data_IF_912790440388
#
_entry.id   IF_912790440388
#
_cell.length_a   1.000
_cell.length_b   1.000
_cell.length_c   1.000
_cell.angle_alpha   90.00
_cell.angle_beta   90.00
_cell.angle_gamma   90.00
#
_symmetry.space_group_name_H-M   'P 1'
#
loop_
_entity.id
_entity.type
_entity.pdbx_description
1 polymer ?
#
# COMPACT_ATOMS: atom_id res chain seq x y z
N UNK A 1 0.41 19.25 -1.18
CA UNK A 1 0.67 18.92 -0.11
C UNK A 1 1.21 17.62 -0.12
N UNK A 2 -0.15 16.59 -0.78
CA UNK A 2 -0.51 15.70 -0.04
C UNK A 2 0.46 14.58 -1.32
N UNK A 3 0.78 15.61 -2.49
CA UNK A 3 1.46 14.62 -3.55
C UNK A 3 3.32 15.33 -3.86
N UNK A 4 3.22 16.06 -2.38
CA UNK A 4 4.95 16.60 -2.31
C UNK A 4 4.90 17.91 -3.20
N UNK A 5 4.27 18.57 -3.75
CA UNK A 5 4.49 19.65 -4.69
C UNK A 5 4.56 20.90 -3.92
N UNK A 6 4.17 20.98 -2.57
CA UNK A 6 4.37 22.31 -1.66
C UNK A 6 4.65 21.72 -0.13
N UNK A 7 5.39 22.13 0.72
CA UNK A 7 5.76 21.75 1.91
C UNK A 7 4.28 21.76 2.91
N UNK A 8 4.40 21.59 4.24
CA UNK A 8 3.24 21.83 5.10
C UNK A 8 3.11 22.95 5.34
N UNK A 9 4.61 23.98 5.31
CA UNK A 9 4.58 25.28 5.79
C UNK A 9 3.95 26.10 4.67
N UNK A 10 3.64 26.15 3.46
CA UNK A 10 3.20 26.19 2.02
C UNK A 10 1.82 25.90 2.13
N UNK A 11 1.60 24.79 2.15
CA UNK A 11 -0.03 24.43 2.45
C UNK A 11 -0.61 25.33 3.81
N UNK A 12 -0.49 25.79 4.79
CA UNK A 12 -0.97 26.18 5.73
C UNK A 12 -0.48 27.73 4.94
N UNK A 13 0.68 28.43 4.94
CA UNK A 13 -0.01 29.56 3.81
C UNK A 13 -0.48 29.96 3.17
N UNK A 14 -0.90 29.24 2.39
CA UNK A 14 -1.89 28.90 1.15
C UNK A 14 -3.60 28.91 2.10
N UNK A 15 -3.96 28.12 2.79
CA UNK A 15 -5.29 27.85 3.55
C UNK A 15 -5.49 29.00 4.26
N UNK A 16 -4.32 29.80 4.89
CA UNK A 16 -4.87 30.61 5.99
C UNK A 16 -5.16 31.93 4.69
N UNK A 17 -5.27 32.21 3.67
CA UNK A 17 -5.90 32.67 2.90
C UNK A 17 -7.49 32.87 2.77
N UNK A 18 -8.19 31.59 3.31
CA UNK A 18 -9.54 30.98 2.86
C UNK A 18 -10.02 30.46 4.08
N UNK A 19 -9.41 31.23 5.27
CA UNK A 19 -10.11 30.21 6.92
C UNK A 19 -10.70 31.83 6.94
N UNK A 20 -12.03 31.57 7.26
CA UNK A 20 -13.30 32.50 7.56
C UNK A 20 -13.99 32.11 9.27
N UNK A 21 -14.15 33.43 9.80
CA UNK A 21 -14.69 32.77 11.31
C UNK A 21 -14.03 32.38 12.22
N UNK A 22 -12.78 33.07 11.83
CA UNK A 22 -11.84 32.71 13.52
C UNK A 22 -11.23 31.63 13.31
N UNK A 23 -11.33 30.16 12.56
CA UNK A 23 -10.66 29.42 12.18
C UNK A 23 -9.10 29.59 11.72
N UNK A 24 -8.23 28.92 12.64
CA UNK A 24 -6.54 29.29 12.10
C UNK A 24 -6.31 28.06 10.55
N UNK A 25 -5.16 28.59 10.59
CA UNK A 25 -4.70 27.40 8.99
C UNK A 25 -4.37 26.50 9.89
N UNK A 26 -3.80 26.17 10.81
CA UNK A 26 -3.72 24.46 11.52
C UNK A 26 -5.09 23.58 11.96
N UNK A 27 -6.08 24.95 12.70
CA UNK A 27 -7.33 24.02 12.92
C UNK A 27 -7.86 23.32 11.38
N UNK A 28 -7.90 24.40 10.30
CA UNK A 28 -8.39 23.70 9.10
C UNK A 28 -7.66 22.27 8.61
N UNK A 29 -6.53 22.59 8.84
CA UNK A 29 -5.29 21.78 8.27
C UNK A 29 -5.79 20.21 9.24
N UNK A 30 -5.85 20.48 10.62
CA UNK A 30 -6.19 19.34 11.61
C UNK A 30 -7.29 18.69 11.37
N UNK A 31 -8.92 18.86 11.09
CA UNK A 31 -9.93 18.99 10.43
C UNK A 31 -9.89 17.98 8.86
N UNK A 32 -8.74 18.73 7.74
CA UNK A 32 -8.61 17.91 6.84
C UNK A 32 -7.60 16.64 7.12
N UNK A 33 -7.13 16.45 7.80
CA UNK A 33 -6.28 15.01 8.39
C UNK A 33 -7.59 13.87 8.38
N UNK A 34 -7.05 12.88 7.94
CA UNK A 34 -7.87 11.68 7.98
C UNK A 34 -7.64 11.41 9.05
N UNK A 35 -8.73 10.54 9.78
CA UNK A 35 -8.58 10.15 11.17
C UNK A 35 -8.95 8.54 10.40
N UNK A 36 -8.08 7.60 10.85
CA UNK A 36 -8.26 6.05 10.22
C UNK A 36 -8.59 5.52 11.26
N UNK A 37 -8.90 5.69 12.41
CA UNK A 37 -9.53 5.04 13.40
C UNK A 37 -11.05 5.62 13.33
N UNK A 38 -11.54 6.13 12.92
CA UNK A 38 -13.05 6.68 12.47
C UNK A 38 -13.18 6.19 10.78
N UNK A 39 -12.13 5.70 9.80
CA UNK A 39 -12.77 4.91 8.69
C UNK A 39 -12.18 3.56 8.90
N UNK A 40 -11.84 3.00 9.78
CA UNK A 40 -11.90 1.70 9.67
C UNK A 40 -13.38 1.03 9.58
N UNK A 41 -13.17 -0.16 8.61
CA UNK A 41 -14.80 -0.90 8.33
C UNK A 41 -14.49 -2.17 8.62
N UNK A 42 -13.01 -2.63 8.71
CA UNK A 42 -12.98 -4.62 9.66
C UNK A 42 -11.72 -4.08 10.66
N UNK A 43 -12.58 -4.74 11.76
CA UNK A 43 -11.33 -4.21 12.81
C UNK A 43 -10.42 -5.48 12.77
N UNK A 44 -9.80 -5.12 13.17
CA UNK A 44 -8.05 -6.34 13.40
C UNK A 44 -8.97 -7.88 14.07
N UNK A 45 -9.96 -7.50 15.34
CA UNK A 45 -10.78 -8.74 15.94
C UNK A 45 -11.52 -9.26 15.06
N UNK A 46 -11.97 -8.76 14.13
CA UNK A 46 -13.08 -9.52 12.98
C UNK A 46 -13.01 -11.23 12.59
N UNK A 47 -13.95 -11.86 13.21
CA UNK A 47 -13.72 -13.56 13.44
C UNK A 47 -13.35 -13.59 12.20
N UNK A 48 -14.01 -13.34 11.36
CA UNK A 48 -13.91 -13.86 9.55
C UNK A 48 -12.96 -13.83 9.02
N UNK A 49 -11.39 -13.19 9.11
CA UNK A 49 -10.17 -12.87 9.15
C UNK A 49 -8.99 -13.51 10.39
N UNK A 50 -7.96 -13.18 9.87
CA UNK A 50 -7.07 -13.62 10.38
C UNK A 50 -5.86 -12.71 10.27
N UNK A 51 -5.27 -11.59 10.65
CA UNK A 51 -4.67 -10.83 10.18
C UNK A 51 -3.13 -10.87 11.50
N UNK A 52 -1.83 -11.20 10.78
CA UNK A 52 -0.25 -11.05 11.28
C UNK A 52 0.33 -10.17 10.64
N UNK A 53 1.55 -10.10 11.20
CA UNK A 53 2.81 -9.64 10.32
C UNK A 53 3.97 -10.50 10.51
N UNK A 54 4.40 -10.57 9.07
CA UNK A 54 5.15 -11.61 8.33
C UNK A 54 6.74 -10.91 8.34
N UNK A 55 7.20 -11.47 7.53
CA UNK A 55 8.88 -11.20 6.91
C UNK A 55 8.94 -11.90 5.86
N UNK A 56 9.15 -11.34 4.85
CA UNK A 56 9.41 -11.80 3.08
C UNK A 56 10.62 -11.43 3.04
N UNK A 57 11.44 -12.73 2.07
CA UNK A 57 12.71 -12.15 1.49
C UNK A 57 12.66 -11.44 -0.06
N UNK A 58 13.32 -10.61 0.13
CA UNK A 58 13.66 -9.24 -0.99
C UNK A 58 15.07 -9.28 -1.47
N UNK A 59 15.39 -10.54 -2.74
CA UNK A 59 17.02 -10.10 -2.48
C UNK A 59 17.86 -9.20 -3.55
N UNK A 60 16.73 -9.34 -4.44
CA UNK A 60 16.67 -7.64 -5.22
C UNK A 60 16.75 -6.51 -5.07
N UNK A 61 15.70 -6.60 -3.70
CA UNK A 61 15.40 -5.40 -2.88
C UNK A 61 16.28 -4.74 -2.19
N UNK A 62 14.88 -4.46 -0.79
CA UNK A 62 16.10 -4.63 0.91
C UNK A 62 16.68 -5.59 1.29
N UNK A 63 16.36 -6.81 1.30
CA UNK A 63 17.04 -7.91 2.03
C UNK A 63 15.46 -8.77 2.63
N UNK A 64 15.16 -8.11 3.54
CA UNK A 64 13.91 -8.75 3.92
C UNK A 64 13.18 -7.66 4.03
N UNK A 65 11.81 -7.91 3.87
CA UNK A 65 10.51 -6.68 4.05
C UNK A 65 9.67 -7.24 5.25
N UNK A 66 8.97 -6.80 5.83
CA UNK A 66 8.16 -6.75 6.73
C UNK A 66 6.49 -6.25 6.20
N UNK A 67 5.66 -7.07 6.42
CA UNK A 67 4.02 -7.38 5.76
C UNK A 67 3.43 -7.30 6.93
N UNK A 68 2.15 -6.85 6.36
CA UNK A 68 0.82 -7.18 6.85
C UNK A 68 -0.32 -8.46 6.29
N UNK A 69 0.21 -9.72 6.60
CA UNK A 69 -0.45 -11.04 6.19
C UNK A 69 -2.29 -10.37 6.50
N UNK A 70 -2.88 -11.02 5.87
CA UNK A 70 -4.52 -11.19 6.54
C UNK A 70 -5.17 -12.28 5.51
N UNK A 71 -5.52 -13.55 6.16
CA UNK A 71 -5.97 -14.98 5.60
C UNK A 71 -7.45 -15.00 6.28
N UNK A 72 -8.53 -15.46 5.28
CA UNK A 72 -10.04 -15.39 5.91
C UNK A 72 -9.67 -17.08 6.47
N UNK A 73 -11.00 -16.80 7.59
CA UNK A 73 -10.90 -17.93 8.32
C UNK A 73 -11.40 -19.26 7.86
N UNK A 74 -12.22 -18.81 6.97
CA UNK A 74 -13.30 -20.13 5.91
C UNK A 74 -12.41 -20.39 4.86
N UNK A 75 -11.62 -20.54 4.60
CA UNK A 75 -10.78 -21.52 3.28
C UNK A 75 -10.73 -22.58 2.93
N UNK A 76 -11.86 -22.89 1.97
CA UNK A 76 -12.04 -24.43 2.56
C UNK A 76 -10.40 -25.47 1.83
N UNK A 77 -9.23 -24.98 0.88
CA UNK A 77 -8.20 -25.41 0.55
C UNK A 77 -7.39 -24.00 0.43
N UNK A 78 -7.21 -23.59 -0.53
CA UNK A 78 -6.53 -22.70 -0.81
C UNK A 78 -7.69 -21.14 -1.27
N UNK A 79 -6.62 -20.39 -1.79
CA UNK A 79 -7.45 -18.91 -2.07
C UNK A 79 -6.36 -18.15 -2.68
N UNK A 80 -6.87 -17.59 -3.56
CA UNK A 80 -6.22 -16.24 -4.77
C UNK A 80 -5.68 -15.29 -3.66
N UNK A 81 -4.97 -14.77 -3.84
CA UNK A 81 -3.80 -14.00 -3.24
C UNK A 81 -3.82 -12.35 -3.65
N UNK A 82 -3.77 -11.40 -3.06
CA UNK A 82 -3.83 -9.58 -3.81
C UNK A 82 -2.93 -9.17 -2.92
N UNK A 83 -1.55 -8.58 -3.57
CA UNK A 83 -1.03 -7.47 -3.11
C UNK A 83 -1.62 -6.34 -2.90
N UNK A 84 -1.64 -5.60 -1.64
CA UNK A 84 -2.01 -4.28 -1.04
C UNK A 84 -1.06 -3.46 -0.96
N UNK A 85 -0.76 -3.04 -2.35
CA UNK A 85 0.27 -1.43 -2.14
C UNK A 85 -0.19 -0.24 -1.43
N UNK A 86 0.57 0.38 -0.33
CA UNK A 86 0.45 1.97 0.35
C UNK A 86 0.63 2.86 -1.02
N UNK A 87 0.39 4.03 -0.46
CA UNK A 87 0.98 5.26 -1.17
C UNK A 87 2.07 5.59 -0.80
N UNK A 88 2.82 6.66 -0.84
CA UNK A 88 3.91 7.47 -0.55
C UNK A 88 4.01 7.89 0.97
N UNK A 89 3.49 6.80 2.00
CA UNK A 89 3.92 6.97 2.97
C UNK A 89 4.13 5.86 3.92
N UNK A 90 4.15 4.97 3.71
CA UNK A 90 4.17 3.58 4.20
C UNK A 90 3.17 2.56 4.52
N UNK A 91 2.93 1.60 5.12
CA UNK A 91 1.87 0.93 5.11
C UNK A 91 1.44 1.73 6.61
N UNK A 92 0.18 2.07 6.61
CA UNK A 92 -0.61 3.00 7.28
C UNK A 92 -1.99 2.59 7.75
N UNK A 93 -2.88 2.62 8.66
CA UNK A 93 -3.55 1.82 9.22
C UNK A 93 -4.98 1.78 8.52
N UNK A 94 -4.94 2.73 7.05
CA UNK A 94 -5.54 2.87 6.17
C UNK A 94 -5.54 1.61 5.01
N UNK A 95 -4.28 1.25 4.95
CA UNK A 95 -3.94 0.25 3.90
C UNK A 95 -4.49 -1.21 4.53
N UNK A 96 -3.77 -1.41 6.29
CA UNK A 96 -4.08 -2.48 6.97
C UNK A 96 -5.73 -2.51 6.95
N UNK A 97 -6.55 -1.91 7.02
CA UNK A 97 -7.85 -1.92 6.52
C UNK A 97 -8.25 -2.52 5.25
N UNK A 98 -8.07 -1.79 4.31
CA UNK A 98 -7.61 -2.51 3.35
C UNK A 98 -7.41 -3.53 2.69
N UNK A 99 -6.53 -4.45 3.40
CA UNK A 99 -5.75 -5.83 3.69
C UNK A 99 -6.79 -6.56 4.23
N UNK A 100 -7.36 -6.66 4.96
CA UNK A 100 -8.41 -6.96 6.11
C UNK A 100 -9.83 -6.97 4.95
N UNK A 101 -10.49 -5.79 4.52
CA UNK A 101 -11.17 -5.93 3.51
C UNK A 101 -11.38 -6.57 2.15
N UNK A 102 -9.80 -6.77 1.87
CA UNK A 102 -9.75 -7.97 0.87
C UNK A 102 -9.25 -9.07 1.63
N UNK A 103 -9.20 -9.95 2.05
CA UNK A 103 -9.20 -10.94 3.52
C UNK A 103 -10.70 -10.79 3.41
N UNK A 104 -12.00 -10.10 3.86
CA UNK A 104 -13.27 -10.31 3.85
C UNK A 104 -14.17 -10.76 2.80
N UNK A 105 -13.19 -10.48 1.52
CA UNK A 105 -13.69 -11.24 0.49
C UNK A 105 -13.58 -12.23 0.01
N UNK A 106 -13.03 -12.92 0.62
CA UNK A 106 -12.57 -14.44 0.15
C UNK A 106 -11.06 -15.13 -0.10
N UNK A 107 -9.62 -13.25 -0.11
CA UNK A 107 -8.97 -13.73 -0.96
C UNK A 107 -7.43 -13.68 0.04
N UNK A 108 -6.46 -14.06 -0.25
CA UNK A 108 -5.30 -14.03 1.16
C UNK A 108 -4.73 -12.62 0.63
N UNK A 109 -4.92 -11.78 1.21
CA UNK A 109 -4.13 -10.15 1.59
C UNK A 109 -2.71 -10.08 1.64
N UNK A 110 -1.78 -9.89 1.02
CA UNK A 110 -0.26 -9.36 1.67
C UNK A 110 0.04 -7.43 1.21
N UNK A 111 0.00 -6.36 2.80
CA UNK A 111 0.59 -5.70 2.14
C UNK A 111 1.87 -5.28 3.34
N UNK A 112 2.92 -5.24 1.85
CA UNK A 112 3.98 -4.62 2.22
C UNK A 112 4.46 -3.12 3.05
N UNK A 113 5.13 -3.58 4.28
CA UNK A 113 5.50 -2.11 4.37
C UNK A 113 7.03 -1.72 3.74
N UNK A 114 6.63 -0.90 2.56
CA UNK A 114 7.50 -0.26 1.99
C UNK A 114 8.84 0.29 2.30
N UNK A 115 8.55 0.54 4.15
CA UNK A 115 9.48 1.78 4.82
C UNK A 115 10.38 0.39 5.66
N UNK A 116 10.47 -0.74 5.59
CA UNK A 116 10.92 -1.53 6.64
C UNK A 116 12.54 -1.57 6.76
N UNK A 117 13.09 -1.32 5.15
CA UNK A 117 14.64 -0.64 5.30
C UNK A 117 15.01 0.43 6.68
N UNK A 118 13.80 0.98 6.63
CA UNK A 118 13.80 2.48 6.77
C UNK A 118 13.48 2.70 8.84
N UNK A 119 13.03 1.51 9.21
CA UNK A 119 12.20 0.96 10.32
C UNK A 119 10.95 1.12 10.22
N UNK A 120 10.38 0.78 9.13
CA UNK A 120 8.21 0.78 8.87
C UNK A 120 7.72 2.02 9.02
N UNK A 121 6.59 2.00 9.54
CA UNK A 121 6.14 3.03 9.02
C UNK A 121 5.96 3.50 10.34
N UNK A 122 5.95 5.06 10.72
CA UNK A 122 6.67 5.84 11.76
C UNK A 122 4.99 6.12 12.71
N UNK A 123 3.79 6.08 12.51
CA UNK A 123 2.37 5.97 13.25
C UNK A 123 2.56 7.47 12.72
N UNK A 124 2.81 8.59 12.09
CA UNK A 124 1.93 9.52 10.98
C UNK A 124 2.58 9.76 9.55
N UNK A 125 2.01 10.20 8.55
CA UNK A 125 1.73 9.99 7.25
C UNK A 125 3.22 11.21 7.03
N UNK A 126 2.62 12.34 7.78
CA UNK A 126 4.21 13.53 7.45
C UNK A 126 5.40 12.89 7.56
N UNK A 127 6.33 11.56 8.32
CA UNK A 127 7.22 11.42 8.70
C UNK A 127 7.37 10.48 7.85
N UNK A 128 6.11 9.15 7.76
CA UNK A 128 5.97 8.38 6.68
C UNK A 128 6.53 8.65 5.19
N UNK A 129 6.43 10.20 4.79
CA UNK A 129 6.66 10.52 3.74
C UNK A 129 8.00 10.54 3.27
N UNK A 130 8.57 11.68 4.40
CA UNK A 130 9.75 11.60 4.35
C UNK A 130 10.69 10.35 4.52
N UNK A 131 10.14 9.79 4.93
CA UNK A 131 11.04 8.41 5.45
C UNK A 131 11.42 7.62 4.15
N UNK A 132 10.27 7.49 3.16
CA UNK A 132 10.33 7.12 2.06
C UNK A 132 10.54 7.68 0.92
N UNK A 133 11.17 9.07 1.01
CA UNK A 133 11.88 9.91 0.16
C UNK A 133 13.54 9.53 0.33
N UNK A 134 13.95 8.77 1.30
CA UNK A 134 15.21 7.90 1.44
C UNK A 134 15.17 6.55 1.33
N UNK A 135 14.08 5.73 0.98
CA UNK A 135 14.33 4.62 0.41
C UNK A 135 14.98 4.34 -0.54
N UNK A 136 15.75 3.50 -1.27
CA UNK A 136 16.06 3.81 -2.92
C UNK A 136 15.05 3.13 -3.86
N UNK A 137 14.49 3.87 -4.22
CA UNK A 137 13.23 3.26 -5.36
C UNK A 137 13.15 2.17 -6.43
N UNK A 138 14.24 1.92 -7.11
CA UNK A 138 14.53 0.92 -7.45
C UNK A 138 14.55 -0.41 -6.52
N UNK A 139 15.01 -0.69 -5.56
CA UNK A 139 14.81 -2.19 -4.25
C UNK A 139 13.47 -1.78 -3.92
N UNK A 140 12.85 -0.30 -3.70
CA UNK A 140 11.48 -0.69 -2.82
C UNK A 140 10.70 -1.11 -3.95
N UNK A 141 10.40 -0.56 -5.63
CA UNK A 141 9.89 -1.78 -6.98
C UNK A 141 10.06 -3.21 -6.34
N UNK A 142 11.28 -3.55 -6.33
CA UNK A 142 11.85 -4.91 -6.24
C UNK A 142 10.91 -5.49 -5.29
N UNK A 143 10.83 -5.41 -4.00
CA UNK A 143 10.15 -5.04 -2.38
C UNK A 143 9.06 -5.64 -2.96
N UNK A 144 7.94 -4.84 -3.64
CA UNK A 144 6.76 -5.20 -4.11
C UNK A 144 6.33 -6.31 -5.07
N UNK A 145 7.65 -6.68 -6.09
CA UNK A 145 7.75 -7.28 -7.05
C UNK A 145 8.05 -9.08 -6.29
N UNK A 146 8.97 -8.80 -5.41
CA UNK A 146 9.37 -9.85 -4.47
C UNK A 146 7.76 -10.41 -3.64
N UNK A 147 7.00 -9.54 -2.70
CA UNK A 147 5.83 -9.74 -2.57
C UNK A 147 4.89 -10.55 -3.31
N UNK A 148 4.95 -10.21 -4.77
CA UNK A 148 4.04 -10.74 -5.60
C UNK A 148 4.39 -12.21 -6.06
N UNK A 149 5.74 -12.58 -6.01
CA UNK A 149 6.66 -13.88 -6.18
C UNK A 149 6.82 -14.96 -5.06
N UNK A 150 6.36 -14.05 -3.66
CA UNK A 150 6.27 -15.08 -2.42
C UNK A 150 4.49 -15.40 -1.93
N UNK A 151 3.84 -14.39 -2.78
CA UNK A 151 2.22 -14.79 -2.75
C UNK A 151 1.84 -16.27 -3.19
N UNK A 152 2.72 -15.82 -4.51
CA UNK A 152 2.34 -17.04 -5.72
C UNK A 152 3.01 -18.44 -5.07
N UNK A 153 3.91 -18.41 -4.15
CA UNK A 153 4.58 -20.02 -3.35
C UNK A 153 3.83 -20.05 -2.16
N UNK A 154 2.87 -19.19 -1.60
CA UNK A 154 2.44 -19.08 -0.37
C UNK A 154 1.24 -20.69 0.06
N UNK A 155 1.89 -20.90 0.80
CA UNK A 155 1.16 -22.53 0.84
C UNK A 155 0.01 -22.60 0.65
N UNK A 156 -0.98 -21.76 1.40
CA UNK A 156 -2.48 -21.37 1.19
C UNK A 156 -3.13 -20.86 0.14
N UNK A 157 -2.19 -20.15 -0.65
CA UNK A 157 -2.35 -19.51 -2.30
C UNK A 157 -2.50 -20.63 -3.14
N UNK A 158 -3.65 -20.43 -4.24
CA UNK A 158 -3.96 -21.25 -5.42
C UNK A 158 -2.49 -20.65 -6.41
N UNK A 159 -1.28 -19.88 -6.26
CA UNK A 159 -0.53 -19.45 -6.95
C UNK A 159 -0.93 -18.35 -7.91
N UNK A 160 -2.41 -18.24 -7.79
CA UNK A 160 -3.12 -16.95 -8.68
C UNK A 160 -2.83 -15.57 -7.68
N UNK A 161 -1.63 -14.60 -8.70
CA UNK A 161 -2.20 -13.08 -7.14
C UNK A 161 -2.27 -12.08 -8.27
N UNK A 162 -3.13 -11.56 -7.74
CA UNK A 162 -3.45 -9.86 -8.22
C UNK A 162 -2.59 -8.96 -7.49
N UNK A 163 -2.63 -7.60 -8.18
CA UNK A 163 -2.04 -6.47 -7.50
C UNK A 163 -3.09 -5.37 -7.07
N UNK A 164 -2.84 -4.09 -6.31
CA UNK A 164 -3.56 -3.61 -6.10
C UNK A 164 -2.93 -2.72 -5.26
N UNK A 165 -3.12 -0.89 -5.64
CA UNK A 165 -2.83 0.08 -5.04
C UNK A 165 -3.19 1.20 -5.20
N UNK A 166 -2.97 1.84 -4.45
CA UNK A 166 -3.10 3.75 -4.46
C UNK A 166 -2.26 5.07 -4.68
N UNK A 167 -2.09 5.75 -5.34
CA UNK A 167 -1.51 6.83 -5.31
C UNK A 167 0.40 6.51 -6.08
N UNK A 168 1.21 6.05 -5.35
CA UNK A 168 2.47 5.87 -5.85
C UNK A 168 2.09 3.87 -5.82
N UNK A 169 1.29 3.26 -4.87
CA UNK A 169 1.32 2.06 -5.23
C UNK A 169 0.69 1.78 -6.57
N UNK A 170 -0.41 2.49 -6.98
CA UNK A 170 -1.43 1.93 -8.13
C UNK A 170 -0.27 2.17 -9.26
N UNK A 171 0.59 3.34 -9.12
CA UNK A 171 2.18 3.25 -9.80
C UNK A 171 3.36 1.61 -9.85
N UNK A 172 2.95 1.30 -8.66
CA UNK A 172 3.30 0.25 -8.64
C UNK A 172 3.14 -1.08 -9.34
N UNK A 173 1.18 -1.10 -9.02
CA UNK A 173 0.69 -1.98 -10.04
C UNK A 173 0.58 -2.04 -11.20
N UNK A 174 1.03 -0.70 -11.71
CA UNK A 174 0.96 -0.76 -13.26
C UNK A 174 2.19 -1.03 -13.66
N UNK A 175 3.51 -0.89 -13.21
CA UNK A 175 4.74 -1.50 -12.99
C UNK A 175 4.61 -2.94 -13.09
N UNK A 176 4.15 -3.62 -12.32
CA UNK A 176 3.59 -5.10 -11.59
C UNK A 176 3.02 -5.51 -12.97
N UNK A 177 1.98 -5.03 -13.45
CA UNK A 177 1.17 -5.44 -14.89
C UNK A 177 2.59 -5.70 -16.28
N UNK A 178 3.40 -4.62 -16.09
CA UNK A 178 4.47 -4.93 -17.26
C UNK A 178 5.26 -5.97 -16.97
N UNK A 179 6.36 -5.66 -16.10
CA UNK A 179 7.14 -6.92 -15.53
C UNK A 179 7.09 -8.12 -15.34
N UNK A 180 5.88 -8.87 -15.01
CA UNK A 180 5.39 -9.90 -14.67
C UNK A 180 4.16 -10.55 -15.17
N UNK A 181 4.38 -11.55 -16.25
CA UNK A 181 3.71 -12.03 -17.06
C UNK A 181 2.78 -12.67 -16.34
N UNK A 182 2.86 -13.17 -15.41
CA UNK A 182 2.14 -14.23 -14.66
C UNK A 182 1.23 -13.91 -13.91
N UNK A 183 1.41 -12.28 -13.73
CA UNK A 183 0.00 -11.75 -12.60
C UNK A 183 -1.31 -11.90 -13.53
N UNK A 184 -2.34 -12.62 -12.16
CA UNK A 184 -3.80 -12.42 -12.85
C UNK A 184 -4.15 -11.10 -12.75
N UNK A 185 -4.26 -10.35 -12.40
CA UNK A 185 -4.45 -9.02 -12.34
C UNK A 185 -4.13 -8.42 -11.58
N UNK A 186 -4.24 -6.44 -12.36
CA UNK A 186 -3.51 -5.42 -11.81
C UNK A 186 -5.09 -4.12 -11.57
N UNK A 187 -5.20 -3.39 -10.54
CA UNK A 187 -6.20 -2.94 -9.90
C UNK A 187 -5.29 -1.56 -9.35
N UNK A 188 -5.42 -0.82 -10.01
CA UNK A 188 -4.00 0.81 -10.35
C UNK A 188 -5.34 1.63 -9.71
N UNK A 189 -5.03 2.40 -8.72
CA UNK A 189 -6.21 3.72 -8.32
C UNK A 189 -4.97 4.65 -8.08
N UNK A 190 -5.46 5.58 -9.45
CA UNK A 190 -4.80 6.58 -9.59
C UNK A 190 -3.33 6.92 -9.33
N UNK A 191 -2.97 5.80 -10.07
CA UNK A 191 -1.21 5.78 -9.94
C UNK A 191 -0.24 6.09 -11.70
N UNK A 192 0.64 6.58 -11.62
CA UNK A 192 1.72 6.70 -12.69
C UNK A 192 1.38 5.61 -13.62
N UNK A 193 1.10 6.00 -14.98
CA UNK A 193 1.23 5.17 -16.07
C UNK A 193 2.47 4.73 -16.71
N UNK A 194 2.09 3.45 -16.99
CA UNK A 194 3.67 2.47 -17.62
C UNK A 194 3.65 3.55 -18.94
N UNK A 195 5.12 3.63 -19.65
CA UNK A 195 5.24 4.17 -20.59
C UNK A 195 4.77 3.32 -21.92
N UNK A 196 3.85 4.28 -22.77
CA UNK A 196 2.97 3.39 -23.99
C UNK A 196 3.76 2.43 -24.53
N UNK A 197 5.10 2.51 -24.95
CA UNK A 197 5.62 1.57 -25.55
C UNK A 197 6.27 -0.01 -24.83
N UNK A 198 5.62 0.17 -23.57
CA UNK A 198 5.68 -1.31 -22.14
C UNK A 198 4.43 -1.63 -22.34
N UNK A 199 2.80 -0.68 -23.04
CA UNK A 199 1.72 -1.41 -22.87
C UNK A 199 1.14 -2.54 -23.23
N UNK A 200 2.14 -3.18 -24.76
CA UNK A 200 1.83 -4.50 -25.21
C UNK A 200 2.62 -5.53 -24.18
N UNK A 201 3.31 -5.25 -23.22
CA UNK A 201 3.31 -6.51 -22.46
C UNK A 201 2.71 -6.85 -21.31
N UNK A 202 1.60 -6.35 -21.14
CA UNK A 202 0.70 -6.26 -20.25
C UNK A 202 -0.56 -7.59 -20.67
N UNK A 203 -0.19 -8.35 -19.72
CA UNK A 203 -1.00 -9.85 -20.09
C UNK A 203 -1.93 -9.95 -18.99
N UNK A 204 -1.37 -9.53 -17.68
CA UNK A 204 -3.23 -9.16 -16.24
C UNK A 204 -4.14 -8.60 -16.90
#
# INVERSE_FOLDING_TARGET
YAHGKISKREFLQLAGKYTVGGMTALALFNLLKPDYALAEQVPFTDPDIRPEYIHYPSPDGHGEVRAYLVTPTKIADKAPAVVVVHENRGLNPYIEDVARRVAKAGYIALAPDGLSAVGGYPGNDDEGRALQQKVDPVKLMNDFFAAVAFMANYPQATGKVGITGFCYGGGVSNAAAVAIPELACAVPFYGRQPPLKEVDKIKA
#
